data_IF_668818936430
#
_entry.id   IF_668818936430
#
_cell.length_a   1.000
_cell.length_b   1.000
_cell.length_c   1.000
_cell.angle_alpha   90.00
_cell.angle_beta   90.00
_cell.angle_gamma   90.00
#
_symmetry.space_group_name_H-M   'P 1'
#
loop_
_entity.id
_entity.type
_entity.pdbx_description
1 polymer ?
#
# COMPACT_ATOMS: atom_id res chain seq x y z
N UNK A 1 18.41 -11.36 1.94
CA UNK A 1 19.57 -10.20 1.55
C UNK A 1 19.34 -9.30 0.67
N UNK A 2 18.93 -9.28 -0.27
CA UNK A 2 18.38 -8.23 -1.06
C UNK A 2 17.72 -6.76 -0.40
N UNK A 3 16.23 -7.17 0.06
CA UNK A 3 15.98 -6.15 1.41
C UNK A 3 16.31 -6.02 2.02
N UNK A 4 16.90 -6.62 3.08
CA UNK A 4 17.90 -6.13 4.13
C UNK A 4 18.92 -5.33 3.92
N UNK A 5 19.56 -5.55 2.57
CA UNK A 5 20.55 -4.53 2.39
C UNK A 5 20.32 -3.38 1.91
N UNK A 6 18.86 -3.76 0.75
CA UNK A 6 18.44 -2.10 0.69
C UNK A 6 18.02 -0.79 1.94
N UNK A 7 17.70 -2.13 2.57
CA UNK A 7 17.00 -0.95 4.15
C UNK A 7 18.16 -1.01 5.06
N UNK A 8 19.27 -0.84 4.86
CA UNK A 8 20.84 -1.18 5.87
C UNK A 8 20.98 0.22 6.61
N UNK A 9 20.45 1.65 5.64
CA UNK A 9 20.51 3.05 5.57
C UNK A 9 19.43 3.27 6.60
N UNK A 10 18.46 2.76 6.90
CA UNK A 10 17.18 3.31 7.30
C UNK A 10 17.26 3.53 8.55
N UNK A 11 17.03 4.49 9.09
CA UNK A 11 17.03 4.97 10.24
C UNK A 11 16.11 4.76 10.98
N UNK A 12 16.01 4.79 12.87
CA UNK A 12 15.11 3.96 13.66
C UNK A 12 13.98 5.25 13.28
N UNK A 13 14.03 6.25 13.15
CA UNK A 13 13.30 7.56 12.92
C UNK A 13 12.53 7.18 11.78
N UNK A 14 13.14 7.06 10.09
CA UNK A 14 12.43 6.86 9.09
C UNK A 14 11.44 5.79 9.32
N UNK A 15 12.04 4.64 9.98
CA UNK A 15 11.40 3.40 10.07
C UNK A 15 9.64 3.96 10.76
N UNK A 16 10.04 4.59 11.69
CA UNK A 16 8.96 4.95 12.68
C UNK A 16 8.06 6.02 11.77
N UNK A 17 8.57 7.08 11.29
CA UNK A 17 7.76 7.96 10.27
C UNK A 17 7.28 7.18 9.35
N UNK A 18 8.16 6.35 8.67
CA UNK A 18 7.11 5.27 7.52
C UNK A 18 6.30 5.07 8.23
N UNK A 19 6.03 3.54 8.77
CA UNK A 19 4.92 3.07 9.51
C UNK A 19 4.05 3.93 10.09
N UNK A 20 3.94 4.90 10.19
CA UNK A 20 2.84 5.90 10.21
C UNK A 20 2.20 6.79 9.06
N UNK A 21 3.13 7.07 8.06
CA UNK A 21 2.99 7.42 6.70
C UNK A 21 2.07 6.68 6.39
N UNK A 22 2.42 5.10 6.36
CA UNK A 22 1.91 3.74 6.00
C UNK A 22 0.66 3.59 6.21
N UNK A 23 0.25 3.43 7.68
CA UNK A 23 -1.12 3.86 7.96
C UNK A 23 -1.81 4.56 7.58
N UNK A 24 -1.70 5.96 7.80
CA UNK A 24 -2.30 7.09 6.97
C UNK A 24 -2.71 6.52 5.54
N UNK A 25 -2.11 6.42 4.91
CA UNK A 25 -2.10 5.84 3.56
C UNK A 25 -3.10 5.02 2.98
N UNK A 26 -3.14 3.55 4.00
CA UNK A 26 -4.02 2.70 3.86
C UNK A 26 -5.27 3.62 4.54
N UNK A 27 -5.49 4.07 5.37
CA UNK A 27 -7.06 4.81 6.10
C UNK A 27 -7.56 6.10 4.71
N UNK A 28 -6.67 6.39 4.36
CA UNK A 28 -7.01 7.46 3.08
C UNK A 28 -7.37 6.64 1.74
N UNK A 29 -6.62 5.50 1.30
CA UNK A 29 -7.05 5.16 0.31
C UNK A 29 -7.26 3.38 -0.01
N UNK A 30 -7.37 2.83 1.41
CA UNK A 30 -8.48 1.53 0.88
C UNK A 30 -9.63 1.38 1.14
N UNK A 31 -10.55 0.47 1.98
CA UNK A 31 -11.93 0.35 2.23
C UNK A 31 -12.96 0.52 0.83
N UNK A 32 -14.42 0.34 1.14
CA UNK A 32 -14.89 0.88 0.09
C UNK A 32 -15.57 2.34 0.60
N UNK A 33 -15.60 3.20 -0.11
CA UNK A 33 -16.73 4.77 -0.56
C UNK A 33 -17.67 4.40 0.83
N UNK A 34 -17.57 5.66 1.73
CA UNK A 34 -18.88 6.22 2.57
C UNK A 34 -20.33 6.72 1.95
N UNK A 35 -21.50 6.47 2.08
CA UNK A 35 -22.52 6.60 0.85
C UNK A 35 -22.29 6.02 0.03
N UNK A 36 -24.00 6.65 -0.58
CA UNK A 36 -24.19 6.38 -1.81
C UNK A 36 -23.29 6.81 -3.00
N UNK A 37 -22.38 7.46 -3.05
CA UNK A 37 -21.48 8.22 -4.41
C UNK A 37 -19.97 6.91 -4.09
N UNK A 38 -19.60 6.97 -4.91
CA UNK A 38 -18.27 6.10 -5.58
C UNK A 38 -17.26 7.22 -5.32
N UNK A 39 -16.13 6.84 -4.28
CA UNK A 39 -14.84 7.62 -4.55
C UNK A 39 -13.84 6.93 -5.44
N UNK A 40 -13.02 7.84 -6.53
CA UNK A 40 -12.20 7.18 -6.97
C UNK A 40 -10.89 8.49 -7.00
N UNK A 41 -9.66 7.30 -6.35
CA UNK A 41 -8.83 8.36 -6.24
C UNK A 41 -7.65 7.63 -7.02
N UNK A 42 -6.67 8.43 -7.42
CA UNK A 42 -5.04 8.51 -8.06
C UNK A 42 -4.51 8.61 -7.27
N UNK A 43 -3.63 7.83 -6.98
CA UNK A 43 -2.29 7.83 -5.93
C UNK A 43 -1.15 7.64 -6.96
N UNK A 44 -0.04 8.63 -6.76
CA UNK A 44 1.18 8.91 -7.64
C UNK A 44 1.84 8.28 -6.40
N UNK A 45 3.05 7.56 -6.77
CA UNK A 45 3.84 7.26 -5.43
C UNK A 45 5.06 5.86 -5.73
N UNK A 46 5.10 5.54 -4.91
CA UNK A 46 6.79 4.78 -4.86
C UNK A 46 6.49 3.63 -5.16
N UNK A 47 7.10 2.43 -5.28
CA UNK A 47 6.92 0.83 -5.53
C UNK A 47 6.40 0.31 -4.02
N UNK A 48 7.48 0.52 -3.20
CA UNK A 48 6.84 0.10 -1.62
C UNK A 48 5.63 0.69 -1.54
N UNK A 49 5.62 1.87 -1.51
CA UNK A 49 3.75 2.28 -1.19
C UNK A 49 2.67 1.55 -2.22
N UNK A 50 2.90 1.26 -3.31
CA UNK A 50 2.22 0.71 -4.62
C UNK A 50 2.16 -1.41 -3.78
N UNK A 51 2.99 -1.22 -3.10
CA UNK A 51 3.01 -2.99 -2.81
C UNK A 51 2.22 -2.95 -1.54
N UNK A 52 2.40 -1.99 -0.85
CA UNK A 52 1.54 -1.86 0.70
C UNK A 52 0.37 -2.17 0.41
N UNK A 53 -0.16 -1.18 -0.62
CA UNK A 53 -1.94 -1.26 -0.53
C UNK A 53 -2.43 -1.90 -1.22
N UNK A 54 -1.34 -2.58 -2.43
CA UNK A 54 -1.42 -3.88 -2.79
C UNK A 54 -1.79 -5.38 -1.93
N UNK A 55 -0.91 -5.38 -1.00
CA UNK A 55 -0.80 -6.08 0.14
C UNK A 55 -2.19 -6.07 1.12
N UNK A 56 -2.24 -5.17 1.29
CA UNK A 56 -3.83 -4.10 2.03
C UNK A 56 -5.08 -5.29 1.42
N UNK A 57 -5.11 -4.68 0.33
CA UNK A 57 -6.42 -5.21 -0.86
C UNK A 57 -6.21 -7.10 -0.67
N UNK A 58 -5.47 -7.81 -0.83
CA UNK A 58 -5.51 -9.14 -0.85
C UNK A 58 -4.93 -9.53 0.57
N UNK A 59 -5.36 -9.13 1.59
CA UNK A 59 -5.24 -9.37 3.14
C UNK A 59 -3.96 -10.46 3.15
N UNK A 60 -3.08 -9.74 2.24
CA UNK A 60 -1.67 -10.24 2.33
C UNK A 60 -0.83 -10.37 3.70
N UNK A 61 -0.38 -11.43 4.45
CA UNK A 61 0.81 -11.76 5.44
C UNK A 61 1.95 -9.71 5.32
N UNK A 62 1.59 -9.23 6.91
CA UNK A 62 2.95 -7.97 6.52
C UNK A 62 3.89 -8.10 6.11
N UNK A 63 4.60 -9.23 5.78
CA UNK A 63 6.10 -8.89 5.00
C UNK A 63 5.81 -9.20 3.22
N UNK A 64 4.69 -9.20 2.78
CA UNK A 64 4.49 -9.71 1.58
C UNK A 64 4.68 -8.20 0.67
N UNK A 65 4.83 -7.27 1.07
CA UNK A 65 4.91 -6.40 0.21
C UNK A 65 6.50 -6.19 -0.22
N UNK A 66 7.24 -6.41 0.04
CA UNK A 66 8.81 -6.40 -0.43
C UNK A 66 8.51 -7.51 -1.27
N UNK A 67 8.09 -8.62 -1.82
CA UNK A 67 8.01 -9.14 -2.79
C UNK A 67 7.74 -8.99 -3.65
N UNK A 68 6.04 -8.00 -3.82
CA UNK A 68 5.88 -7.42 -5.57
C UNK A 68 6.31 -6.51 -6.03
N UNK A 69 6.60 -7.08 -7.22
CA UNK A 69 7.08 -6.14 -8.15
C UNK A 69 6.50 -5.43 -9.16
N UNK A 70 6.15 -4.51 -9.82
CA UNK A 70 5.74 -3.87 -10.78
C UNK A 70 6.17 -3.12 -11.93
N UNK A 71 5.73 -2.88 -13.21
CA UNK A 71 6.17 -2.49 -14.16
C UNK A 71 6.32 -0.53 -13.70
N UNK A 72 7.58 -0.55 -14.60
CA UNK A 72 7.93 1.18 -14.23
C UNK A 72 6.35 2.18 -15.11
N UNK A 73 5.94 2.90 -14.30
CA UNK A 73 4.60 3.67 -15.23
C UNK A 73 3.51 3.21 -15.61
N UNK A 74 3.24 1.62 -14.85
CA UNK A 74 2.36 1.01 -14.87
C UNK A 74 1.13 1.47 -13.76
N UNK A 75 -0.16 1.13 -14.44
CA UNK A 75 -1.39 1.45 -13.73
C UNK A 75 -1.68 0.17 -12.71
N UNK A 76 -2.08 0.44 -11.48
CA UNK A 76 -2.55 -0.78 -10.59
C UNK A 76 -3.76 -0.27 -10.19
N UNK A 77 -4.42 -1.39 -10.28
CA UNK A 77 -6.13 -0.61 -9.70
C UNK A 77 -6.91 -1.78 -8.87
N UNK A 78 -7.28 -1.03 -8.14
CA UNK A 78 -7.41 -1.55 -6.83
C UNK A 78 -9.52 -1.38 -6.55
N UNK A 79 -10.53 -2.40 -6.33
CA UNK A 79 -11.60 -1.60 -6.34
C UNK A 79 -12.42 -2.48 -5.22
N UNK A 80 -12.87 -1.61 -3.86
CA UNK A 80 -12.91 -1.78 -2.80
C UNK A 80 -14.81 -1.97 -2.61
N UNK A 81 -15.39 -2.95 -2.94
CA UNK A 81 -17.03 -3.20 -3.07
C UNK A 81 -17.35 -3.27 -1.56
N UNK A 82 -18.67 -2.39 -1.27
CA UNK A 82 -19.37 -2.68 -0.07
C UNK A 82 -19.72 -3.91 0.11
N UNK A 83 -19.70 -4.73 1.19
CA UNK A 83 -20.33 -6.10 1.70
C UNK A 83 -19.63 -6.86 0.74
N UNK A 84 -18.89 -6.87 0.01
CA UNK A 84 -17.66 -8.17 -0.78
C UNK A 84 -16.82 -8.11 0.39
N UNK A 85 -16.25 -10.03 0.93
CA UNK A 85 -15.14 -9.98 1.29
C UNK A 85 -13.94 -9.82 0.08
N UNK A 86 -12.82 -9.02 1.02
CA UNK A 86 -11.69 -9.04 0.00
C UNK A 86 -11.20 -9.86 -1.25
#
# INVERSE_FOLDING_TARGET
>A
DFYLGFLADTTPEEARTGAELTRRATELYTGPAEGDSGRHDIVVTHNFLVAWLVREALYAPAWRWLGINHSHASLTTIRHTPGRAP
#
